data_IF_732353757941
#
_entry.id   IF_732353757941
#
_cell.length_a   1.000
_cell.length_b   1.000
_cell.length_c   1.000
_cell.angle_alpha   90.00
_cell.angle_beta   90.00
_cell.angle_gamma   90.00
#
_symmetry.space_group_name_H-M   'P 1'
#
loop_
_entity.id
_entity.type
_entity.pdbx_description
1 polymer ?
#
# COMPACT_ATOMS: atom_id res chain seq x y z
N UNK A 1 -25.07 -24.70 25.39
CA UNK A 1 -23.79 -25.77 26.66
C UNK A 1 -22.96 -25.70 25.50
N UNK A 2 -21.92 -25.14 25.46
CA UNK A 2 -20.64 -25.43 24.99
C UNK A 2 -19.60 -26.35 25.67
N UNK A 3 -18.80 -27.15 24.93
CA UNK A 3 -18.11 -28.27 25.61
C UNK A 3 -16.60 -27.64 25.52
N UNK A 4 -15.67 -27.23 26.70
CA UNK A 4 -14.56 -27.02 26.50
C UNK A 4 -13.76 -27.99 26.56
N UNK A 5 -12.33 -28.52 26.02
CA UNK A 5 -11.90 -29.36 26.15
C UNK A 5 -10.35 -28.34 27.14
N UNK A 6 -10.39 -28.46 28.50
CA UNK A 6 -9.11 -27.42 28.85
C UNK A 6 -8.12 -28.88 29.11
N UNK A 7 -6.84 -28.33 28.71
CA UNK A 7 -5.73 -28.58 28.83
C UNK A 7 -5.26 -29.03 30.77
N UNK A 8 -4.91 -30.28 30.69
CA UNK A 8 -4.41 -30.70 31.79
C UNK A 8 -5.89 -31.15 33.10
N UNK A 9 -7.08 -30.54 32.81
CA UNK A 9 -8.88 -30.84 33.84
C UNK A 9 -9.54 -31.35 32.44
N UNK A 10 -9.76 -31.68 31.79
CA UNK A 10 -10.35 -32.55 30.81
C UNK A 10 -11.14 -31.44 30.08
N UNK A 11 -13.09 -32.03 29.80
CA UNK A 11 -13.93 -31.73 29.48
C UNK A 11 -14.74 -31.15 30.64
N UNK A 12 -14.89 -29.73 30.03
CA UNK A 12 -15.75 -28.87 30.76
C UNK A 12 -17.28 -28.46 30.46
N UNK A 13 -18.37 -28.21 30.71
CA UNK A 13 -19.89 -27.46 29.85
C UNK A 13 -20.33 -26.43 30.51
N UNK A 14 -19.69 -25.33 29.97
CA UNK A 14 -20.17 -24.43 30.21
C UNK A 14 -21.42 -23.67 29.12
N UNK A 15 -22.30 -22.75 29.69
CA UNK A 15 -23.67 -22.31 29.51
C UNK A 15 -23.55 -20.74 28.63
N UNK A 16 -23.51 -21.03 27.85
CA UNK A 16 -23.34 -19.53 26.78
C UNK A 16 -24.28 -18.74 27.17
N UNK A 17 -23.78 -17.38 28.04
CA UNK A 17 -25.31 -16.70 28.64
C UNK A 17 -25.00 -15.41 27.40
N UNK A 18 -24.29 -15.11 26.35
CA UNK A 18 -24.44 -14.22 25.92
C UNK A 18 -23.71 -14.41 24.05
N UNK A 19 -23.99 -14.00 23.03
CA UNK A 19 -23.62 -13.74 21.78
C UNK A 19 -23.35 -12.93 21.10
N UNK A 20 -22.39 -12.33 21.03
CA UNK A 20 -22.39 -10.88 20.17
C UNK A 20 -21.65 -11.28 18.76
N UNK A 21 -21.66 -10.49 17.80
CA UNK A 21 -21.20 -10.27 16.68
C UNK A 21 -20.37 -8.89 16.26
N UNK A 22 -19.21 -9.41 16.32
CA UNK A 22 -17.91 -8.46 16.02
C UNK A 22 -17.82 -8.35 14.98
N UNK A 23 -17.71 -6.73 15.08
CA UNK A 23 -17.33 -6.06 13.15
C UNK A 23 -15.76 -5.83 13.16
N UNK A 24 -14.78 -6.43 13.81
CA UNK A 24 -13.61 -6.58 14.25
C UNK A 24 -13.80 -7.67 14.80
N UNK A 25 -12.51 -8.23 14.23
CA UNK A 25 -11.32 -9.49 14.75
C UNK A 25 -11.30 -9.07 16.69
N UNK A 26 -12.36 -10.28 17.16
CA UNK A 26 -12.27 -10.40 18.92
C UNK A 26 -10.66 -10.90 18.85
N UNK A 27 -10.46 -9.72 20.15
CA UNK A 27 -9.69 -10.57 20.84
C UNK A 27 -9.13 -12.18 21.19
N UNK A 28 -10.57 -12.69 21.37
CA UNK A 28 -10.53 -14.13 21.49
C UNK A 28 -11.34 -14.70 20.91
N UNK A 29 -12.17 -16.05 20.57
CA UNK A 29 -13.04 -16.77 20.39
C UNK A 29 -14.10 -17.03 20.72
N UNK A 30 -13.78 -17.00 22.44
CA UNK A 30 -15.12 -16.60 23.41
C UNK A 30 -14.26 -16.19 24.48
N UNK A 31 -14.68 -15.83 25.45
CA UNK A 31 -14.68 -15.19 26.65
C UNK A 31 -15.42 -15.84 28.01
N UNK A 32 -14.79 -16.05 28.97
CA UNK A 32 -15.28 -16.83 30.37
C UNK A 32 -15.86 -15.80 30.99
N UNK A 33 -16.33 -15.91 32.04
CA UNK A 33 -16.78 -14.98 33.77
C UNK A 33 -15.35 -15.37 34.25
N UNK A 34 -15.46 -14.36 34.95
CA UNK A 34 -14.30 -13.82 35.86
C UNK A 34 -14.33 -15.39 37.19
N UNK A 35 -15.73 -15.26 37.68
CA UNK A 35 -16.07 -16.27 38.49
C UNK A 35 -15.48 -17.65 38.41
N UNK A 36 -15.39 -18.07 36.69
CA UNK A 36 -14.97 -19.31 36.47
C UNK A 36 -13.25 -19.47 35.55
N UNK A 37 -12.54 -18.68 36.60
CA UNK A 37 -11.18 -18.38 35.54
C UNK A 37 -9.89 -19.45 37.09
N UNK A 38 -10.70 -19.86 37.49
CA UNK A 38 -9.61 -20.72 38.64
C UNK A 38 -9.51 -21.78 37.80
N UNK A 39 -10.59 -22.23 36.73
CA UNK A 39 -10.11 -23.32 36.22
C UNK A 39 -9.29 -23.34 34.60
N UNK A 40 -8.37 -22.28 34.63
CA UNK A 40 -7.43 -21.65 33.78
C UNK A 40 -6.25 -21.55 34.07
N UNK A 41 -5.96 -20.97 35.16
CA UNK A 41 -4.60 -20.98 35.74
C UNK A 41 -5.08 -20.85 37.43
N UNK A 42 -3.92 -21.75 38.02
CA UNK A 42 -3.84 -21.56 39.75
C UNK A 42 -3.17 -19.88 39.87
N UNK A 43 -2.68 -19.42 38.93
CA UNK A 43 -2.21 -17.78 39.11
C UNK A 43 -2.39 -17.33 37.98
N UNK A 44 -3.71 -16.76 37.33
CA UNK A 44 -4.18 -15.74 36.26
C UNK A 44 -3.51 -14.60 36.84
N UNK A 45 -2.89 -14.09 35.80
CA UNK A 45 -2.54 -12.81 35.66
C UNK A 45 -3.15 -11.94 34.42
N UNK A 46 -3.67 -11.19 34.75
CA UNK A 46 -4.63 -10.66 33.58
C UNK A 46 -3.69 -9.59 32.99
N UNK A 47 -3.58 -9.63 32.10
CA UNK A 47 -2.74 -9.43 30.65
C UNK A 47 -3.20 -8.07 30.34
N UNK A 48 -4.72 -8.15 29.96
CA UNK A 48 -5.71 -7.22 29.61
C UNK A 48 -6.89 -7.07 30.16
N UNK A 49 -7.04 -5.60 31.07
CA UNK A 49 -8.50 -5.12 31.40
C UNK A 49 -9.25 -4.13 30.86
N UNK A 50 -10.44 -4.45 29.90
CA UNK A 50 -11.45 -4.26 29.33
C UNK A 50 -12.30 -3.95 30.10
N UNK A 51 -12.77 -1.97 30.39
CA UNK A 51 -13.58 -1.22 30.89
C UNK A 51 -13.95 -0.26 30.41
N UNK A 52 -15.81 0.09 30.56
CA UNK A 52 -16.38 0.32 30.32
C UNK A 52 -17.09 1.66 31.13
N UNK A 53 -17.00 3.15 30.01
CA UNK A 53 -17.07 4.36 30.96
C UNK A 53 -18.25 5.34 30.26
N UNK A 54 -19.18 5.57 30.95
CA UNK A 54 -20.02 6.34 30.85
C UNK A 54 -20.05 7.23 29.74
N UNK A 55 -19.24 7.80 30.42
CA UNK A 55 -18.25 9.43 29.93
C UNK A 55 -17.14 9.35 30.23
N UNK A 56 -15.86 9.71 29.02
CA UNK A 56 -15.16 10.31 29.17
C UNK A 56 -14.80 11.27 29.52
N UNK A 57 -14.39 11.83 30.86
CA UNK A 57 -14.03 12.96 31.35
C UNK A 57 -12.00 13.27 31.63
N UNK A 58 -11.47 14.44 31.49
CA UNK A 58 -10.13 14.48 31.78
C UNK A 58 -10.17 14.22 33.52
N UNK A 59 -11.23 14.43 34.43
CA UNK A 59 -10.55 14.10 35.78
C UNK A 59 -10.91 12.71 35.69
N UNK A 60 -11.30 11.65 34.94
CA UNK A 60 -11.73 10.10 35.12
C UNK A 60 -10.06 9.78 34.68
N UNK A 61 -9.73 10.32 33.63
CA UNK A 61 -8.45 10.04 32.66
C UNK A 61 -7.00 10.27 34.05
N UNK A 62 -7.37 11.59 34.13
CA UNK A 62 -6.23 11.29 35.50
C UNK A 62 -6.02 10.37 36.69
N UNK A 63 -7.52 10.16 37.07
CA UNK A 63 -7.33 9.03 38.40
C UNK A 63 -7.02 7.61 37.49
N UNK A 64 -7.35 7.46 36.39
CA UNK A 64 -6.53 6.43 35.35
C UNK A 64 -5.39 6.11 36.10
N UNK A 65 -4.84 7.25 34.69
CA UNK A 65 -3.41 7.21 35.12
C UNK A 65 -2.15 7.32 36.22
N UNK A 66 -2.92 7.96 37.22
CA UNK A 66 -2.17 7.84 38.51
C UNK A 66 -2.48 6.37 39.27
N UNK A 67 -3.62 5.67 38.94
CA UNK A 67 -3.57 3.99 39.45
C UNK A 67 -2.74 3.71 38.71
N UNK A 68 -2.25 3.77 37.29
CA UNK A 68 -1.54 2.99 36.37
C UNK A 68 -0.03 3.12 36.42
N UNK A 69 0.29 4.45 37.28
CA UNK A 69 1.46 4.55 36.88
C UNK A 69 2.40 4.19 38.15
N UNK A 70 1.58 3.34 39.22
CA UNK A 70 2.27 2.75 40.57
C UNK A 70 2.26 1.47 39.82
N UNK A 71 1.72 0.54 38.30
CA UNK A 71 2.45 -0.22 37.91
C UNK A 71 3.22 -0.13 36.68
N UNK A 72 4.55 -0.57 37.12
CA UNK A 72 5.20 -0.76 35.31
C UNK A 72 5.09 -1.64 34.44
N UNK A 73 4.50 -0.87 33.40
CA UNK A 73 4.74 -2.23 32.20
C UNK A 73 3.23 -1.89 32.15
N UNK A 74 2.06 -1.12 32.97
CA UNK A 74 0.80 -0.92 32.24
C UNK A 74 0.22 0.15 31.81
N UNK A 75 -0.26 -0.25 30.51
CA UNK A 75 -0.65 1.46 29.50
C UNK A 75 -2.15 1.19 29.56
N UNK A 76 -2.34 2.72 29.47
CA UNK A 76 -4.31 2.71 29.19
C UNK A 76 -3.92 3.22 27.86
N UNK A 77 -5.08 2.33 27.16
CA UNK A 77 -5.27 2.57 25.78
C UNK A 77 -7.17 2.85 25.86
N UNK A 78 -7.32 4.04 25.03
CA UNK A 78 -8.71 4.35 24.69
C UNK A 78 -9.20 3.55 23.19
N UNK A 79 -9.97 3.45 22.68
CA UNK A 79 -10.28 3.29 20.94
C UNK A 79 -9.37 3.84 20.54
N UNK A 80 -9.69 5.43 20.54
CA UNK A 80 -8.72 6.33 19.90
C UNK A 80 -7.52 5.68 19.83
N UNK A 81 -6.58 5.80 21.00
CA UNK A 81 -5.81 5.30 21.15
C UNK A 81 -5.27 3.85 20.33
N UNK A 82 -6.03 3.22 20.55
CA UNK A 82 -5.76 1.31 19.87
C UNK A 82 -5.79 1.82 18.60
N UNK A 83 -6.71 2.42 17.72
CA UNK A 83 -7.13 2.92 16.50
C UNK A 83 -5.71 3.68 15.64
N UNK A 84 -5.28 4.79 16.43
CA UNK A 84 -3.94 5.38 16.56
C UNK A 84 -2.77 4.39 16.47
N UNK A 85 -2.57 3.78 17.21
CA UNK A 85 -1.08 3.00 16.79
C UNK A 85 -1.84 1.77 15.73
N UNK A 86 -2.80 1.15 15.37
CA UNK A 86 -2.66 -0.01 14.30
C UNK A 86 -2.96 0.93 13.27
N UNK A 87 -3.27 2.35 12.58
CA UNK A 87 -2.46 3.23 11.52
C UNK A 87 -1.35 3.38 11.62
N UNK A 88 -0.60 3.70 12.77
CA UNK A 88 1.21 4.13 13.01
C UNK A 88 1.80 3.19 12.13
N UNK A 89 1.38 1.23 12.76
CA UNK A 89 1.59 -0.17 12.48
C UNK A 89 1.46 -0.12 10.81
N UNK A 90 0.49 0.38 10.72
CA UNK A 90 -0.27 0.34 8.71
C UNK A 90 0.55 1.40 7.91
N UNK A 91 0.83 2.54 8.63
CA UNK A 91 1.54 3.61 8.23
C UNK A 91 3.12 3.17 8.01
N UNK A 92 3.94 2.18 8.88
CA UNK A 92 5.31 2.18 8.42
C UNK A 92 5.46 1.23 7.43
N UNK A 93 3.92 0.31 7.56
CA UNK A 93 4.57 -1.22 6.45
C UNK A 93 4.34 -0.47 5.15
N UNK A 94 3.22 0.63 5.04
CA UNK A 94 3.10 1.56 3.59
C UNK A 94 4.49 2.10 3.49
N UNK A 95 5.11 2.98 4.33
CA UNK A 95 6.53 3.72 3.71
C UNK A 95 7.23 2.59 3.64
N UNK A 96 7.68 1.45 3.67
CA UNK A 96 8.61 0.67 3.33
C UNK A 96 7.90 0.10 2.00
N UNK A 97 6.69 -0.06 1.79
CA UNK A 97 5.83 -0.53 0.46
C UNK A 97 6.46 1.23 -0.77
N UNK A 98 5.87 1.93 0.24
CA UNK A 98 6.72 3.20 -0.79
C UNK A 98 7.99 3.33 -1.19
N UNK A 99 8.78 3.00 -0.31
CA UNK A 99 10.26 2.69 -0.24
C UNK A 99 10.53 1.61 -1.81
N UNK A 100 9.87 0.68 -1.12
CA UNK A 100 10.27 -0.43 -2.85
C UNK A 100 9.48 0.22 -3.82
N UNK A 101 8.24 0.77 -4.16
CA UNK A 101 7.99 1.56 -4.95
C UNK A 101 8.73 2.51 -5.93
N UNK A 102 9.24 3.67 -5.01
CA UNK A 102 9.91 4.71 -5.57
C UNK A 102 11.55 3.84 -6.62
N UNK A 103 12.22 2.92 -5.82
CA UNK A 103 13.22 2.12 -6.66
C UNK A 103 12.59 1.77 -7.73
N UNK A 104 11.24 0.90 -7.71
CA UNK A 104 10.72 0.73 -9.13
C UNK A 104 10.77 1.45 -10.15
N UNK A 105 10.18 2.66 -10.03
CA UNK A 105 9.76 3.67 -10.53
C UNK A 105 11.66 4.36 -11.49
N UNK A 106 11.90 4.50 -10.17
CA UNK A 106 13.36 4.62 -10.90
C UNK A 106 14.06 3.96 -12.12
N UNK A 107 13.83 2.36 -11.99
CA UNK A 107 14.18 1.10 -12.85
C UNK A 107 13.42 1.52 -13.66
N UNK A 108 11.99 1.64 -13.81
CA UNK A 108 10.96 1.60 -15.27
C UNK A 108 11.38 2.97 -15.65
N UNK A 109 11.95 4.36 -15.39
CA UNK A 109 12.49 5.30 -15.90
C UNK A 109 13.82 4.99 -16.41
N UNK A 110 14.44 4.37 -16.18
CA UNK A 110 15.89 4.00 -16.76
C UNK A 110 15.30 2.97 -18.20
N UNK A 111 14.36 2.22 -17.68
CA UNK A 111 13.89 1.17 -18.69
C UNK A 111 13.31 1.72 -19.75
N UNK A 112 12.38 2.91 -19.52
CA UNK A 112 12.32 4.26 -21.07
C UNK A 112 12.94 4.74 -21.39
N UNK A 113 13.99 5.09 -20.87
CA UNK A 113 15.46 5.85 -21.46
C UNK A 113 16.00 4.87 -22.39
N UNK A 114 16.12 4.05 -21.94
CA UNK A 114 16.86 2.82 -22.53
C UNK A 114 16.19 2.35 -23.84
N UNK A 115 15.46 2.20 -23.85
CA UNK A 115 13.95 1.69 -24.98
C UNK A 115 14.02 2.89 -26.32
N UNK A 116 13.63 4.08 -25.24
CA UNK A 116 13.47 5.04 -26.22
C UNK A 116 15.42 5.85 -27.21
N UNK A 117 16.05 5.27 -26.09
CA UNK A 117 17.48 5.77 -26.84
C UNK A 117 18.12 4.96 -27.94
N UNK A 118 17.58 3.66 -27.57
CA UNK A 118 17.42 2.45 -28.65
C UNK A 118 17.02 2.51 -29.76
N UNK A 119 15.71 3.17 -29.47
CA UNK A 119 14.61 3.46 -30.69
C UNK A 119 15.25 4.29 -31.61
N UNK A 120 15.64 5.76 -30.88
CA UNK A 120 16.42 6.91 -31.65
C UNK A 120 17.63 6.07 -32.20
N UNK A 121 18.13 5.49 -32.15
CA UNK A 121 19.53 4.85 -32.58
C UNK A 121 18.95 4.12 -34.03
N UNK A 122 18.40 3.08 -33.44
CA UNK A 122 18.10 2.24 -34.78
C UNK A 122 17.73 2.75 -36.24
N UNK A 123 16.99 4.45 -35.95
CA UNK A 123 16.13 5.33 -36.77
C UNK A 123 16.73 6.61 -37.09
N UNK A 124 18.32 6.31 -36.53
CA UNK A 124 19.26 7.77 -36.81
C UNK A 124 18.87 8.41 -37.91
N UNK A 125 18.93 7.34 -39.09
CA UNK A 125 19.14 7.77 -40.71
C UNK A 125 17.65 8.40 -40.95
N UNK A 126 16.93 7.59 -40.82
CA UNK A 126 15.34 8.56 -40.76
C UNK A 126 15.09 9.76 -40.37
N UNK A 127 15.57 9.66 -38.85
CA UNK A 127 15.63 10.92 -38.55
C UNK A 127 16.66 11.98 -38.97
N UNK A 128 17.56 11.70 -39.73
CA UNK A 128 18.43 12.43 -40.84
C UNK A 128 17.90 12.91 -41.16
N UNK A 129 17.33 12.01 -42.34
CA UNK A 129 16.84 12.52 -43.68
C UNK A 129 15.38 13.36 -43.24
N UNK A 130 14.89 13.11 -41.95
CA UNK A 130 13.67 14.15 -41.74
C UNK A 130 14.21 15.77 -41.99
N UNK A 131 15.40 15.84 -40.62
CA UNK A 131 15.82 16.48 -41.00
C UNK A 131 16.56 17.33 -42.27
N UNK A 132 17.02 16.61 -42.79
CA UNK A 132 17.74 17.59 -44.14
C UNK A 132 16.65 17.85 -45.35
N UNK A 133 15.37 17.37 -45.21
CA UNK A 133 14.16 18.04 -46.12
C UNK A 133 13.38 19.26 -44.75
N UNK A 134 13.96 19.75 -44.10
CA UNK A 134 13.39 20.51 -43.68
C UNK A 134 12.75 20.47 -41.96
N UNK A 135 13.00 19.50 -41.77
CA UNK A 135 12.28 19.16 -39.61
C UNK A 135 12.86 19.63 -38.67
N UNK A 136 12.36 20.73 -38.56
CA UNK A 136 12.55 21.17 -36.94
C UNK A 136 12.82 20.83 -35.85
N UNK A 137 13.91 21.07 -35.19
CA UNK A 137 14.40 20.13 -33.87
C UNK A 137 13.45 20.04 -32.46
N UNK A 138 12.37 21.05 -32.85
CA UNK A 138 11.11 20.60 -31.61
C UNK A 138 10.08 19.75 -32.36
N UNK A 139 9.93 19.66 -33.54
CA UNK A 139 9.25 18.66 -33.75
C UNK A 139 10.17 17.33 -33.60
N UNK A 140 11.01 16.99 -33.80
CA UNK A 140 11.72 15.73 -33.47
C UNK A 140 11.26 15.79 -32.16
N UNK A 141 11.27 16.36 -31.09
CA UNK A 141 11.11 16.04 -29.43
C UNK A 141 10.01 15.80 -29.59
N UNK A 142 9.15 16.52 -29.85
CA UNK A 142 7.98 16.38 -29.65
C UNK A 142 7.28 14.72 -30.12
N UNK A 143 7.88 14.36 -31.52
CA UNK A 143 7.46 13.34 -31.99
C UNK A 143 8.28 12.04 -30.99
N UNK A 144 8.83 12.34 -29.77
CA UNK A 144 9.67 11.61 -29.05
C UNK A 144 9.18 11.83 -27.74
N UNK A 145 8.50 12.95 -27.35
CA UNK A 145 7.21 12.89 -25.83
C UNK A 145 6.57 12.39 -26.60
N UNK A 146 5.30 12.28 -27.30
CA UNK A 146 4.21 11.69 -27.97
C UNK A 146 4.50 10.42 -28.15
N UNK A 147 5.69 9.74 -28.62
CA UNK A 147 5.59 8.38 -28.31
C UNK A 147 6.09 7.53 -27.15
N UNK A 148 6.93 8.60 -26.07
CA UNK A 148 6.66 8.34 -24.95
C UNK A 148 5.55 8.43 -23.98
N UNK A 149 5.02 9.54 -24.29
CA UNK A 149 3.34 9.69 -23.42
C UNK A 149 2.35 8.05 -24.40
N UNK A 150 2.51 7.79 -25.03
CA UNK A 150 1.71 6.68 -25.06
C UNK A 150 2.06 5.37 -24.63
N UNK A 151 3.46 4.72 -24.61
CA UNK A 151 3.98 3.75 -24.08
C UNK A 151 3.53 4.11 -22.27
N UNK A 152 3.82 5.58 -21.90
CA UNK A 152 3.05 5.79 -20.75
C UNK A 152 1.55 5.05 -20.09
N UNK A 153 1.14 6.18 -21.06
CA UNK A 153 -0.47 5.69 -20.82
C UNK A 153 -0.51 4.07 -20.94
N UNK A 154 -0.59 3.47 -22.20
CA UNK A 154 -0.48 1.98 -22.24
C UNK A 154 0.37 1.44 -21.00
N UNK A 155 1.01 1.55 -20.33
CA UNK A 155 1.94 1.07 -19.35
C UNK A 155 0.76 1.19 -18.27
N UNK A 156 0.90 2.73 -17.63
CA UNK A 156 -0.28 2.95 -16.96
C UNK A 156 -2.13 2.26 -16.30
N UNK A 157 -2.18 2.55 -17.99
CA UNK A 157 -3.67 1.50 -18.05
C UNK A 157 -3.83 -0.02 -17.32
N UNK A 158 -2.40 -0.84 -18.13
CA UNK A 158 -2.03 -2.14 -17.62
C UNK A 158 -1.76 -2.56 -16.34
N UNK A 159 -0.52 -1.49 -15.97
CA UNK A 159 -0.44 -1.57 -14.33
C UNK A 159 -1.86 -1.09 -13.94
N UNK A 160 -2.50 -0.44 -13.79
CA UNK A 160 -3.45 -0.25 -13.13
C UNK A 160 -4.73 -1.57 -13.06
N UNK A 161 -5.02 -1.99 -14.58
CA UNK A 161 -5.71 -3.13 -14.50
C UNK A 161 -5.32 -4.19 -13.60
N UNK A 162 -4.00 -4.76 -14.04
CA UNK A 162 -3.32 -5.55 -13.19
C UNK A 162 -3.64 -5.65 -11.53
N UNK A 163 -2.96 -4.36 -11.25
CA UNK A 163 -3.18 -3.94 -9.68
C UNK A 163 -4.27 -4.35 -9.24
N UNK A 164 -5.78 -3.74 -10.10
CA UNK A 164 -7.02 -3.76 -9.55
C UNK A 164 -7.15 -5.42 -9.62
N UNK A 165 -6.68 -6.06 -10.25
CA UNK A 165 -7.00 -7.48 -10.65
C UNK A 165 -6.31 -8.44 -9.34
N UNK A 166 -5.32 -8.17 -8.86
CA UNK A 166 -4.85 -8.82 -7.64
C UNK A 166 -5.25 -7.96 -6.31
N UNK A 167 -5.36 -7.24 -6.54
CA UNK A 167 -5.95 -6.57 -4.95
C UNK A 167 -7.36 -7.35 -4.31
N UNK A 168 -8.28 -7.04 -6.30
CA UNK A 168 -9.68 -8.19 -5.54
C UNK A 168 -9.22 -9.34 -5.48
N UNK A 169 -8.34 -10.26 -6.02
CA UNK A 169 -8.11 -11.49 -6.04
C UNK A 169 -7.51 -11.66 -4.69
N UNK A 170 -6.56 -10.94 -4.13
CA UNK A 170 -6.13 -10.73 -2.83
C UNK A 170 -7.03 -10.68 -1.59
N UNK A 171 -8.08 -9.85 -1.68
CA UNK A 171 -9.46 -9.25 -0.86
C UNK A 171 -9.98 -10.97 -0.93
N UNK A 172 -10.68 -11.70 -1.72
CA UNK A 172 -11.34 -12.93 -1.83
C UNK A 172 -10.28 -13.69 -1.22
N UNK A 173 -8.83 -14.11 -0.94
CA UNK A 173 -8.21 -15.06 -0.57
C UNK A 173 -8.52 -14.66 1.35
N UNK A 174 -8.30 -13.11 1.58
CA UNK A 174 -8.56 -13.05 2.81
C UNK A 174 -10.13 -12.57 3.61
N UNK A 175 -10.75 -13.22 2.99
CA UNK A 175 -12.37 -13.01 3.07
C UNK A 175 -12.69 -13.94 4.28
N UNK A 176 -12.20 -15.10 4.82
CA UNK A 176 -12.52 -15.77 5.64
C UNK A 176 -11.70 -15.23 7.42
N UNK A 177 -10.51 -13.81 6.61
CA UNK A 177 -9.94 -13.48 7.93
C UNK A 177 -10.81 -11.99 8.55
N UNK A 178 -12.01 -11.49 7.57
CA UNK A 178 -12.87 -10.68 8.07
C UNK A 178 -12.70 -9.42 6.74
N UNK A 179 -11.54 -9.71 5.92
CA UNK A 179 -11.13 -8.38 5.00
C UNK A 179 -12.13 -8.77 3.60
N UNK A 180 -13.61 -8.19 3.88
CA UNK A 180 -14.41 -8.32 2.87
C UNK A 180 -14.88 -7.07 1.92
N UNK A 181 -14.29 -5.55 2.34
CA UNK A 181 -14.57 -4.30 1.64
C UNK A 181 -13.44 -4.45 0.51
N UNK A 182 -13.78 -4.37 -0.71
CA UNK A 182 -12.89 -4.00 -1.94
C UNK A 182 -12.99 -2.95 -2.60
N UNK A 183 -12.51 -1.60 -2.17
CA UNK A 183 -12.67 -0.45 -2.76
C UNK A 183 -11.22 0.17 -3.73
N UNK A 184 -12.06 0.87 -4.21
CA UNK A 184 -10.96 1.55 -5.11
C UNK A 184 -11.16 2.90 -5.56
N UNK A 185 -10.23 3.29 -5.25
CA UNK A 185 -10.05 5.43 -5.15
C UNK A 185 -9.90 5.64 -6.45
N UNK A 186 -10.81 6.36 -7.15
CA UNK A 186 -11.23 6.81 -8.36
C UNK A 186 -9.99 7.72 -8.63
N UNK A 187 -9.99 8.73 -7.71
CA UNK A 187 -9.40 9.89 -7.42
C UNK A 187 -7.92 9.89 -7.49
N UNK A 188 -7.35 8.81 -5.89
CA UNK A 188 -6.14 8.58 -6.24
C UNK A 188 -5.58 7.54 -7.45
N UNK A 189 -6.43 6.61 -7.71
CA UNK A 189 -5.86 6.00 -9.38
C UNK A 189 -5.68 6.81 -10.32
N UNK A 190 -6.52 7.84 -10.23
CA UNK A 190 -6.47 8.76 -11.63
C UNK A 190 -4.93 9.41 -11.24
N UNK A 191 -4.54 10.24 -10.13
CA UNK A 191 -3.45 10.62 -9.79
C UNK A 191 -2.44 10.26 -9.92
N UNK A 192 -2.15 9.33 -9.06
CA UNK A 192 -0.94 7.74 -9.66
C UNK A 192 -0.53 7.71 -11.27
N UNK A 193 -2.03 7.24 -12.06
CA UNK A 193 -1.80 7.37 -13.89
C UNK A 193 -1.40 8.63 -14.23
N UNK A 194 -1.53 10.12 -13.77
CA UNK A 194 -0.94 11.28 -13.92
C UNK A 194 0.72 11.39 -13.81
N UNK A 195 0.55 10.61 -12.37
CA UNK A 195 2.20 10.70 -12.18
C UNK A 195 3.13 9.80 -13.18
N UNK A 196 2.64 8.58 -13.22
CA UNK A 196 3.44 7.54 -14.04
C UNK A 196 3.17 8.52 -15.85
N UNK A 197 2.55 9.39 -16.47
CA UNK A 197 2.59 9.82 -17.63
C UNK A 197 3.43 10.54 -17.53
N UNK A 198 3.64 11.47 -16.19
CA UNK A 198 4.77 12.71 -16.51
C UNK A 198 6.08 12.63 -15.92
N UNK A 199 6.03 11.24 -15.44
CA UNK A 199 7.33 10.15 -15.42
C UNK A 199 8.01 9.87 -16.56
N UNK A 200 7.40 8.99 -17.07
CA UNK A 200 7.34 8.87 -18.94
C UNK A 200 8.29 9.75 -19.58
N UNK A 201 7.55 11.26 -19.55
CA UNK A 201 7.67 12.37 -20.46
C UNK A 201 9.13 12.55 -19.91
N UNK A 202 9.23 12.88 -18.48
CA UNK A 202 10.62 13.28 -18.01
C UNK A 202 11.49 12.31 -18.34
N UNK A 203 11.17 10.75 -18.37
CA UNK A 203 12.24 9.36 -19.16
C UNK A 203 12.60 10.08 -20.28
N UNK A 204 11.72 10.43 -21.40
CA UNK A 204 12.42 11.34 -22.54
C UNK A 204 12.79 12.16 -22.68
N UNK A 205 13.07 13.15 -21.58
CA UNK A 205 13.83 14.33 -22.11
C UNK A 205 15.20 14.10 -22.73
N UNK A 206 15.97 13.40 -22.23
CA UNK A 206 17.44 12.97 -22.67
C UNK A 206 17.21 12.48 -24.04
N UNK A 207 16.76 11.17 -24.41
CA UNK A 207 16.76 10.50 -25.62
C UNK A 207 15.73 11.85 -26.47
N UNK A 208 14.97 12.64 -26.25
CA UNK A 208 14.66 13.51 -27.28
C UNK A 208 15.37 14.66 -27.78
N UNK A 209 15.99 14.82 -26.48
CA UNK A 209 17.42 16.15 -26.85
C UNK A 209 18.57 15.68 -27.99
N UNK A 210 18.95 14.02 -27.48
CA UNK A 210 19.90 13.38 -27.86
C UNK A 210 19.44 13.66 -29.33
N UNK A 211 18.74 12.65 -30.02
CA UNK A 211 18.35 12.74 -31.11
C UNK A 211 17.84 13.95 -31.85
N UNK A 212 17.41 15.06 -31.25
CA UNK A 212 17.16 16.20 -31.89
C UNK A 212 18.57 17.24 -32.31
N UNK A 213 19.74 16.66 -31.10
CA UNK A 213 20.89 17.20 -31.96
C UNK A 213 22.03 16.44 -32.77
N UNK A 214 21.40 15.60 -33.38
CA UNK A 214 22.35 14.38 -33.98
C UNK A 214 22.96 15.45 -35.30
N UNK A 215 23.92 15.08 -36.12
CA UNK A 215 24.48 15.30 -36.94
C UNK A 215 24.49 15.29 -38.15
N UNK A 216 23.57 16.19 -39.09
CA UNK A 216 22.78 15.05 -40.08
C UNK A 216 23.76 15.01 -41.74
N UNK A 217 24.83 14.86 -41.37
CA UNK A 217 25.80 14.32 -42.40
C UNK A 217 26.47 13.51 -41.83
N UNK A 218 26.56 13.32 -40.12
CA UNK A 218 27.05 11.76 -39.86
C UNK A 218 25.38 10.52 -40.09
N UNK A 219 24.14 11.15 -39.82
CA UNK A 219 23.13 10.32 -39.70
C UNK A 219 23.13 9.51 -41.46
N UNK A 220 23.41 10.47 -42.00
CA UNK A 220 22.92 10.23 -44.05
C UNK A 220 24.08 8.94 -44.49
N UNK A 221 25.57 9.21 -43.79
CA UNK A 221 26.56 8.55 -43.76
C UNK A 221 26.85 7.22 -43.45
N UNK A 222 25.84 6.72 -42.25
CA UNK A 222 25.87 5.79 -41.46
C UNK A 222 25.23 4.41 -42.33
N UNK A 223 26.48 3.68 -42.44
CA UNK A 223 26.66 2.07 -43.00
C UNK A 223 26.34 0.93 -42.27
#
# INVERSE_FOLDING_TARGET
EVVLTIPEEGERTFTVTYIFDWTTQPPAEFFVLLENNTFFADESLDTELYFNVSKKTPELEQKINAIVDEYPGVEVRDEDGLVEEANNQIQLLLNVIYGFLSISIFVALFGITNTLSLSVYERTREIGLMRAIGTYRKQIRRMIFIESSIISIFGAALGTGLGIFFAWSLIQTLADEGFTVFAVSIPQTLLWIGIAIIAGVIAAILPAIRAARQNILEAISYE
#
